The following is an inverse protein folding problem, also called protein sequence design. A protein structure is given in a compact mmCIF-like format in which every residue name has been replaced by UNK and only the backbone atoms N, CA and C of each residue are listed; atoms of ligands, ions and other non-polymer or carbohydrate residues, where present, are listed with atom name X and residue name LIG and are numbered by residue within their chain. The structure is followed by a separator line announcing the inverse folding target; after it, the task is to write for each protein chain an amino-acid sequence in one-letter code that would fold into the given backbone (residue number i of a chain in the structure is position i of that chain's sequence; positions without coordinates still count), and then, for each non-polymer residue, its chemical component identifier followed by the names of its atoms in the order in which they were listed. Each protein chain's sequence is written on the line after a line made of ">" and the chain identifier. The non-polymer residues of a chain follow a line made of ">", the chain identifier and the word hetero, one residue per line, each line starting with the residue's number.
data_IF_231653337418
#
_entry.id   IF_231653337418
#
_cell.length_a   1.000
_cell.length_b   1.000
_cell.length_c   1.000
_cell.angle_alpha   90.00
_cell.angle_beta   90.00
_cell.angle_gamma   90.00
#
_symmetry.space_group_name_H-M   'P 1'
#
loop_
_entity.id
_entity.type
_entity.pdbx_description
1 polymer ?
#
# COMPACT_ATOMS: atom_id res chain seq x y z
N UNK A 1 0.65 23.42 9.01
CA UNK A 1 0.42 21.56 8.57
C UNK A 1 0.43 20.81 9.27
N UNK A 2 -0.41 19.66 9.30
CA UNK A 2 0.29 18.38 10.10
C UNK A 2 0.70 16.93 9.28
N UNK A 3 1.96 16.32 9.76
CA UNK A 3 2.36 15.64 8.94
C UNK A 3 1.16 14.17 8.62
N UNK A 4 1.05 13.67 7.73
CA UNK A 4 0.39 12.89 7.45
C UNK A 4 0.63 11.66 7.89
N UNK A 5 2.11 11.26 7.72
CA UNK A 5 2.35 9.99 8.81
C UNK A 5 2.08 9.87 9.92
N UNK A 6 2.20 10.73 11.20
CA UNK A 6 2.19 11.00 12.37
C UNK A 6 1.57 12.07 13.14
N UNK A 7 1.15 13.00 12.57
CA UNK A 7 0.39 14.43 12.83
C UNK A 7 0.86 15.06 13.46
N UNK A 8 2.26 15.10 13.60
CA UNK A 8 3.53 16.48 14.05
C UNK A 8 3.37 17.38 13.51
N UNK A 9 3.66 18.50 14.14
CA UNK A 9 4.02 19.92 13.08
C UNK A 9 4.68 19.68 12.19
N UNK A 10 4.71 19.97 10.84
CA UNK A 10 5.87 19.96 9.78
C UNK A 10 6.97 20.91 9.69
N UNK A 11 8.13 20.56 9.05
CA UNK A 11 8.97 21.09 9.72
C UNK A 11 9.36 21.54 7.68
N UNK A 12 9.78 22.42 7.79
CA UNK A 12 9.95 23.29 5.84
C UNK A 12 11.07 22.61 5.12
N UNK A 13 12.08 22.02 5.42
CA UNK A 13 13.17 20.66 5.35
C UNK A 13 11.64 19.89 4.90
N UNK A 14 11.29 19.20 5.15
CA UNK A 14 10.85 17.67 5.25
C UNK A 14 9.25 17.61 4.65
N UNK A 15 8.70 19.24 4.39
CA UNK A 15 7.20 19.54 4.00
C UNK A 15 6.91 18.46 2.82
N UNK A 16 5.68 17.32 3.18
CA UNK A 16 4.56 17.79 4.09
C UNK A 16 4.47 17.18 5.05
N UNK A 17 5.73 16.57 5.82
CA UNK A 17 6.26 15.74 6.72
C UNK A 17 6.68 16.12 7.79
N UNK A 18 7.27 15.97 9.22
CA UNK A 18 7.66 16.23 9.81
C UNK A 18 9.01 15.90 10.32
N UNK A 19 9.73 15.09 9.59
CA UNK A 19 11.26 14.15 9.14
C UNK A 19 11.26 13.44 8.04
N UNK A 20 12.49 12.84 7.77
CA UNK A 20 12.72 12.20 6.94
C UNK A 20 12.36 10.97 7.02
N UNK A 21 12.38 10.57 8.22
CA UNK A 21 12.02 9.05 8.16
C UNK A 21 10.18 9.09 8.18
N UNK A 22 9.49 9.91 8.41
CA UNK A 22 7.94 10.37 7.77
C UNK A 22 8.08 10.20 6.74
N UNK A 23 9.08 10.22 5.61
CA UNK A 23 9.17 10.80 4.23
C UNK A 23 9.58 8.73 3.40
N UNK A 24 10.10 8.61 4.10
CA UNK A 24 10.78 7.33 4.18
C UNK A 24 9.54 6.11 4.50
N UNK A 25 8.68 6.11 5.32
CA UNK A 25 7.67 5.47 5.78
C UNK A 25 6.53 5.68 4.64
N UNK A 26 6.57 6.83 4.17
CA UNK A 26 5.18 7.38 3.20
C UNK A 26 6.04 6.78 1.81
N UNK A 27 6.58 6.80 1.53
CA UNK A 27 7.68 5.82 0.65
C UNK A 27 7.32 4.58 0.36
N UNK A 28 7.52 3.50 1.43
CA UNK A 28 7.46 2.07 1.46
C UNK A 28 6.35 1.80 1.75
N UNK A 29 5.07 2.87 1.70
CA UNK A 29 3.65 2.31 1.77
C UNK A 29 3.48 2.46 -0.04
N UNK A 30 4.20 3.43 -1.20
CA UNK A 30 4.02 3.61 -2.13
C UNK A 30 4.57 2.23 -2.88
N UNK A 31 5.68 1.61 -2.04
CA UNK A 31 6.50 0.35 -3.23
C UNK A 31 5.79 -1.17 -2.38
N UNK A 32 5.25 -1.01 -1.27
CA UNK A 32 4.24 -1.72 -0.64
C UNK A 32 2.73 -2.40 -1.48
N UNK A 33 2.64 -1.61 -2.24
CA UNK A 33 1.26 -0.94 -2.70
C UNK A 33 0.12 -0.95 -1.56
N UNK A 34 0.64 -0.78 -0.54
CA UNK A 34 -0.56 0.15 0.43
C UNK A 34 -1.30 0.93 -0.15
N UNK A 35 -0.68 1.53 -0.97
CA UNK A 35 -1.61 3.30 -1.44
C UNK A 35 -2.15 3.03 -3.15
N UNK A 36 -2.59 1.02 -2.97
CA UNK A 36 -3.44 0.77 -4.42
C UNK A 36 -4.77 0.87 -3.86
N UNK A 37 -5.46 1.41 -5.46
CA UNK A 37 -6.67 1.65 -5.67
C UNK A 37 -7.00 -0.07 -6.60
N UNK A 38 -8.58 -0.27 -5.87
CA UNK A 38 -9.20 -1.75 -6.33
C UNK A 38 -9.22 -1.12 -8.29
N UNK A 39 -9.32 -2.00 -8.81
CA UNK A 39 -9.95 -1.85 -10.80
C UNK A 39 -11.09 -2.34 -9.64
N UNK A 40 -12.08 -1.10 -10.64
CA UNK A 40 -13.86 -1.05 -10.67
C UNK A 40 -13.74 -1.73 -12.25
N UNK A 41 -13.27 -2.14 -12.83
CA UNK A 41 -13.37 -2.72 -14.21
C UNK A 41 -14.11 -4.15 -14.06
N UNK A 42 -15.04 -5.32 -14.60
CA UNK A 42 -15.35 -6.22 -14.65
C UNK A 42 -14.45 -7.13 -14.58
N UNK A 43 -13.77 -7.12 -15.87
CA UNK A 43 -12.23 -8.05 -16.15
C UNK A 43 -11.44 -8.38 -15.50
N UNK A 44 -11.35 -7.34 -14.77
CA UNK A 44 -9.91 -7.15 -14.02
C UNK A 44 -10.07 -7.71 -12.38
N UNK A 45 -11.08 -7.73 -11.94
CA UNK A 45 -12.00 -7.92 -11.19
C UNK A 45 -11.99 -9.76 -11.31
N UNK A 46 -12.28 -10.77 -12.10
CA UNK A 46 -12.48 -11.67 -12.00
C UNK A 46 -11.38 -12.05 -12.50
N UNK A 47 -10.35 -11.42 -13.33
CA UNK A 47 -8.87 -11.97 -13.26
C UNK A 47 -8.29 -12.13 -11.51
N UNK A 48 -8.21 -10.68 -11.37
CA UNK A 48 -7.47 -11.01 -10.13
C UNK A 48 -8.10 -12.26 -9.09
N UNK A 49 -9.91 -12.57 -9.07
CA UNK A 49 -9.84 -13.60 -7.96
C UNK A 49 -9.83 -14.67 -8.52
N UNK A 50 -9.92 -15.28 -10.03
CA UNK A 50 -9.40 -16.44 -10.51
C UNK A 50 -7.81 -16.61 -10.51
N UNK A 51 -6.83 -15.40 -10.56
CA UNK A 51 -5.43 -15.57 -9.75
C UNK A 51 -4.94 -15.94 -8.22
N UNK A 52 -6.20 -15.45 -7.28
CA UNK A 52 -6.19 -15.29 -5.93
C UNK A 52 -6.91 -16.90 -5.84
N UNK A 53 -7.73 -17.29 -6.24
CA UNK A 53 -8.58 -18.63 -6.72
C UNK A 53 -7.30 -19.81 -6.77
N UNK A 54 -6.56 -19.68 -7.88
CA UNK A 54 -5.76 -20.80 -8.32
C UNK A 54 -4.41 -20.95 -7.02
N UNK A 55 -4.25 -19.51 -6.75
CA UNK A 55 -2.57 -19.47 -5.65
C UNK A 55 -3.66 -20.61 -4.54
N UNK A 56 -4.68 -20.34 -4.02
CA UNK A 56 -5.55 -21.52 -3.09
C UNK A 56 -5.53 -22.62 -3.22
N UNK A 57 -5.79 -23.25 -4.36
CA UNK A 57 -5.44 -23.90 -4.79
C UNK A 57 -4.80 -25.15 -5.14
N UNK A 58 -3.44 -24.23 -5.33
CA UNK A 58 -1.59 -24.50 -5.98
C UNK A 58 -0.99 -24.94 -4.66
N UNK A 59 -1.80 -23.83 -3.11
CA UNK A 59 -0.85 -24.56 -1.69
C UNK A 59 -0.84 -25.83 -1.31
N UNK A 60 0.33 -26.50 -1.01
CA UNK A 60 0.43 -27.73 -0.40
C UNK A 60 -0.83 -27.74 0.59
N UNK A 61 -1.58 -28.79 1.07
CA UNK A 61 -2.30 -29.05 2.32
C UNK A 61 -1.34 -29.04 3.23
N UNK A 62 -0.62 -28.66 4.35
CA UNK A 62 0.18 -29.25 5.27
C UNK A 62 -0.76 -29.79 5.77
N UNK A 63 0.19 -31.13 6.32
CA UNK A 63 -0.37 -32.05 6.97
C UNK A 63 0.14 -32.18 8.13
#
# INVERSE_FOLDING_TARGET
>A
MTCPQCKKDTVQQYRPFCSKRCADIDLGKWFSGDYAVPSEDPEDQEAAFEAMTSLLRTQPRDS
#
